data_IF_182490555081
#
_entry.id   IF_182490555081
#
_cell.length_a   1.000
_cell.length_b   1.000
_cell.length_c   1.000
_cell.angle_alpha   90.00
_cell.angle_beta   90.00
_cell.angle_gamma   90.00
#
_symmetry.space_group_name_H-M   'P 1'
#
loop_
_entity.id
_entity.type
_entity.pdbx_description
1 polymer ?
#
# COMPACT_ATOMS: atom_id res chain seq x y z
N UNK A 1 -21.84 -14.71 12.65
CA UNK A 1 -21.23 -14.77 11.18
C UNK A 1 -22.38 -14.25 10.18
N UNK A 2 -21.99 -12.83 10.59
CA UNK A 2 -22.80 -11.85 8.94
C UNK A 2 -23.09 -12.66 7.76
N UNK A 3 -24.23 -12.95 7.16
CA UNK A 3 -23.86 -13.17 5.56
C UNK A 3 -23.14 -11.87 5.22
N UNK A 4 -22.63 -12.14 3.94
CA UNK A 4 -22.77 -10.71 3.34
C UNK A 4 -24.12 -10.04 2.66
N UNK A 5 -23.94 -8.72 3.25
CA UNK A 5 -25.25 -8.08 2.88
C UNK A 5 -26.18 -8.10 1.43
N UNK A 6 -27.57 -7.94 2.23
CA UNK A 6 -28.22 -8.51 1.02
C UNK A 6 -28.07 -7.50 -0.25
N UNK A 7 -28.16 -7.81 -1.50
CA UNK A 7 -27.81 -7.26 -2.93
C UNK A 7 -28.93 -6.31 -2.62
N UNK A 8 -30.12 -6.40 -2.29
CA UNK A 8 -31.27 -5.05 -2.23
C UNK A 8 -31.25 -4.44 -0.96
N UNK A 9 -29.66 -4.53 -0.08
CA UNK A 9 -29.59 -3.71 1.01
C UNK A 9 -27.90 -2.50 0.71
N UNK A 10 -27.54 -3.10 -0.52
CA UNK A 10 -26.59 -2.45 -0.96
C UNK A 10 -26.89 -1.30 -1.53
N UNK A 11 -25.55 -0.29 -0.24
CA UNK A 11 -25.80 1.55 -0.66
C UNK A 11 -24.48 1.58 -1.30
N UNK A 12 -24.88 2.31 -2.09
CA UNK A 12 -22.97 2.83 -3.30
C UNK A 12 -22.77 3.50 -1.70
N UNK A 13 -21.14 3.84 -1.81
CA UNK A 13 -20.26 4.76 -0.83
C UNK A 13 -20.91 6.35 -1.40
N UNK A 14 -20.92 6.49 -1.87
CA UNK A 14 -21.45 7.95 -2.95
C UNK A 14 -23.30 8.16 -1.88
N UNK A 15 -23.64 7.27 -2.07
CA UNK A 15 -25.05 7.50 -1.43
C UNK A 15 -25.33 7.34 -0.05
N UNK A 16 -24.52 6.63 0.62
CA UNK A 16 -23.90 6.61 2.22
C UNK A 16 -23.69 8.05 2.53
N UNK A 17 -22.34 8.43 1.70
CA UNK A 17 -22.21 10.24 1.64
C UNK A 17 -23.37 10.67 1.92
N UNK A 18 -24.16 11.00 0.73
CA UNK A 18 -25.44 11.60 0.70
C UNK A 18 -26.63 11.66 1.98
N UNK A 19 -26.42 10.76 2.22
CA UNK A 19 -27.61 10.07 3.69
C UNK A 19 -26.46 10.88 5.01
N UNK A 20 -25.55 10.83 5.05
CA UNK A 20 -24.79 11.58 5.98
C UNK A 20 -24.76 13.38 5.73
N UNK A 21 -24.73 13.66 4.86
CA UNK A 21 -24.49 14.97 4.49
C UNK A 21 -22.75 15.54 4.65
N UNK A 22 -22.07 14.35 3.60
CA UNK A 22 -20.46 14.23 3.85
C UNK A 22 -20.34 14.36 2.60
N UNK A 23 -18.98 14.64 2.53
CA UNK A 23 -18.60 14.85 1.23
C UNK A 23 -16.96 13.99 1.71
N UNK A 24 -16.00 13.87 0.26
CA UNK A 24 -14.82 13.46 0.51
C UNK A 24 -13.78 14.29 0.03
N UNK A 25 -12.69 14.68 1.42
CA UNK A 25 -12.05 15.55 0.72
C UNK A 25 -10.59 15.12 0.32
N UNK A 26 -10.78 15.30 -0.78
CA UNK A 26 -9.71 14.36 -1.74
C UNK A 26 -8.47 14.86 -2.03
N UNK A 27 -8.65 16.32 -1.66
CA UNK A 27 -6.91 17.12 -1.46
C UNK A 27 -6.14 16.48 0.13
N UNK A 28 -6.83 15.70 1.28
CA UNK A 28 -6.00 15.12 1.91
C UNK A 28 -5.17 14.04 1.60
N UNK A 29 -5.89 13.49 0.09
CA UNK A 29 -4.74 12.36 -0.41
C UNK A 29 -4.01 12.48 -1.18
N UNK A 30 -2.61 12.57 -0.38
CA UNK A 30 -1.60 13.21 -1.21
C UNK A 30 -1.00 11.74 -2.17
N UNK A 31 -0.45 11.84 -3.37
CA UNK A 31 0.29 10.61 -4.56
C UNK A 31 1.24 10.72 -3.55
N UNK A 32 1.47 9.60 -3.51
CA UNK A 32 2.56 8.67 -3.05
C UNK A 32 3.72 7.87 -3.72
N UNK A 33 2.98 7.08 -5.00
CA UNK A 33 3.55 6.33 -5.94
C UNK A 33 2.48 5.95 -6.54
N UNK A 34 3.21 5.29 -8.33
CA UNK A 34 2.46 4.79 -9.02
C UNK A 34 2.98 3.82 -9.07
N UNK A 35 2.45 2.50 -8.97
CA UNK A 35 3.31 0.91 -9.24
C UNK A 35 2.17 0.16 -10.77
N UNK A 36 3.07 -0.04 -11.74
CA UNK A 36 2.69 -1.70 -12.70
C UNK A 36 3.26 -2.51 -12.54
N UNK A 37 2.44 -3.50 -12.96
CA UNK A 37 3.39 -5.21 -12.78
C UNK A 37 4.22 -4.53 -14.29
N UNK A 38 5.39 -6.11 -13.92
CA UNK A 38 6.64 -5.88 -14.91
C UNK A 38 6.25 -6.11 -16.08
N UNK A 39 6.50 -5.91 -17.13
CA UNK A 39 6.19 -5.37 -18.70
C UNK A 39 6.09 -7.08 -19.04
N UNK A 40 7.66 -7.79 -19.33
CA UNK A 40 7.71 -9.07 -19.22
C UNK A 40 7.58 -9.94 -18.45
N UNK A 41 6.71 -9.92 -17.56
CA UNK A 41 6.13 -10.87 -16.52
C UNK A 41 4.85 -11.32 -17.10
N UNK A 42 4.70 -12.88 -17.12
CA UNK A 42 3.71 -13.44 -17.46
C UNK A 42 2.19 -13.47 -16.54
N UNK A 43 1.81 -12.23 -15.79
CA UNK A 43 0.98 -11.54 -14.57
C UNK A 43 -0.42 -11.93 -15.31
N UNK A 44 -1.07 -12.53 -14.58
CA UNK A 44 -2.61 -13.41 -15.20
C UNK A 44 -3.46 -11.40 -14.65
N UNK A 45 -3.58 -10.61 -13.73
CA UNK A 45 -4.14 -9.79 -13.76
C UNK A 45 -3.27 -8.47 -13.67
N UNK A 46 -3.19 -7.83 -14.30
CA UNK A 46 -2.24 -6.35 -14.28
C UNK A 46 -3.15 -5.22 -13.81
N UNK A 47 -2.91 -4.24 -12.62
CA UNK A 47 -3.20 -3.34 -12.39
C UNK A 47 -2.39 -1.88 -11.99
N UNK A 48 -2.75 -1.32 -12.25
CA UNK A 48 -2.37 0.34 -12.40
C UNK A 48 -2.70 1.02 -11.18
N UNK A 49 -1.46 0.42 -10.46
CA UNK A 49 -1.93 0.70 -8.84
C UNK A 49 -1.52 2.13 -8.45
N UNK A 50 -2.05 3.22 -8.18
CA UNK A 50 -1.93 4.29 -7.54
C UNK A 50 -1.99 4.28 -5.77
N UNK A 51 -0.61 4.64 -5.23
CA UNK A 51 -0.92 4.54 -3.64
C UNK A 51 -0.94 6.36 -3.24
N UNK A 52 -1.71 6.41 -2.38
CA UNK A 52 -1.67 7.72 -1.57
C UNK A 52 -1.53 7.58 -0.06
N UNK A 53 -0.62 8.74 0.09
CA UNK A 53 -0.73 8.72 2.00
C UNK A 53 -1.92 10.19 2.34
N UNK A 54 -2.52 10.01 4.29
CA UNK A 54 -2.88 10.87 4.30
C UNK A 54 -3.00 10.62 5.92
N UNK A 55 -2.83 11.73 6.56
CA UNK A 55 -2.85 12.01 7.76
C UNK A 55 -4.69 11.87 8.27
N UNK A 56 -4.39 10.44 9.08
CA UNK A 56 -5.57 9.77 9.34
C UNK A 56 -6.36 10.93 10.49
N UNK A 57 -5.06 11.77 11.14
CA UNK A 57 -5.68 12.38 12.52
C UNK A 57 -5.90 11.52 13.43
N UNK A 58 -6.46 12.29 14.59
CA UNK A 58 -7.20 11.81 15.70
C UNK A 58 -7.86 10.92 15.59
N UNK A 59 -8.13 9.60 14.60
CA UNK A 59 -9.17 8.90 13.85
C UNK A 59 -9.44 7.82 15.32
N UNK A 60 -8.39 7.93 16.22
CA UNK A 60 -8.18 7.21 17.28
C UNK A 60 -9.16 7.12 18.13
N UNK A 61 -10.27 7.81 17.95
CA UNK A 61 -12.02 8.06 18.67
C UNK A 61 -12.74 7.47 17.67
N UNK A 62 -12.55 6.93 16.64
CA UNK A 62 -13.24 5.82 15.11
C UNK A 62 -12.83 4.57 15.72
N UNK A 63 -14.05 3.71 15.43
CA UNK A 63 -14.02 2.44 15.77
C UNK A 63 -13.61 1.45 14.30
N UNK A 64 -12.58 1.61 14.22
CA UNK A 64 -12.37 0.33 12.77
C UNK A 64 -12.45 -0.62 12.66
N UNK A 65 -13.56 -1.07 12.53
CA UNK A 65 -13.53 -2.68 12.39
C UNK A 65 -13.25 -3.72 11.16
N UNK A 66 -12.74 -4.49 11.64
CA UNK A 66 -12.34 -4.96 9.66
C UNK A 66 -13.86 -5.85 9.46
N UNK A 67 -14.48 -5.76 8.55
CA UNK A 67 -15.89 -6.75 7.67
C UNK A 67 -15.95 -8.17 8.15
N UNK A 68 -15.20 -9.16 8.05
CA UNK A 68 -15.03 -10.31 8.87
C UNK A 68 -14.97 -11.45 7.73
N UNK A 69 -15.01 -10.70 6.17
CA UNK A 69 -15.31 -11.31 5.76
C UNK A 69 -13.80 -11.47 4.16
N UNK A 70 -13.73 -10.69 3.51
CA UNK A 70 -12.36 -10.06 2.45
C UNK A 70 -11.21 -9.37 3.08
N UNK A 71 -11.72 -8.41 5.25
CA UNK A 71 -10.68 -7.69 5.56
C UNK A 71 -10.98 -8.77 6.89
N UNK A 72 -10.06 -10.25 7.79
CA UNK A 72 -10.29 -10.36 8.18
C UNK A 72 -9.41 -10.31 9.73
N UNK A 73 -8.75 -8.54 9.78
CA UNK A 73 -8.10 -8.20 10.84
C UNK A 73 -7.83 -6.30 10.24
N UNK A 74 -7.77 -5.92 11.17
CA UNK A 74 -6.99 -4.67 10.94
C UNK A 74 -6.57 -4.36 12.38
N UNK A 75 -5.59 -3.74 12.19
CA UNK A 75 -4.57 -3.03 13.60
C UNK A 75 -3.83 -1.78 13.18
N UNK A 76 -3.46 -1.17 14.01
CA UNK A 76 -2.56 0.20 13.37
C UNK A 76 -0.98 -0.52 14.40
N UNK A 77 0.06 -0.57 12.71
CA UNK A 77 1.32 -0.63 13.10
C UNK A 77 2.64 0.08 12.86
N UNK A 78 3.46 0.51 13.05
CA UNK A 78 4.26 1.39 12.56
C UNK A 78 5.64 0.21 11.62
N UNK A 79 5.75 0.92 10.49
CA UNK A 79 6.70 0.51 9.29
C UNK A 79 7.31 -0.23 9.71
N UNK A 80 8.09 0.22 10.47
CA UNK A 80 9.03 -1.11 11.45
C UNK A 80 9.31 -2.52 11.62
N UNK A 81 7.54 -2.30 12.23
CA UNK A 81 7.10 -3.64 12.73
C UNK A 81 6.65 -4.41 11.78
N UNK A 82 5.76 -3.81 10.91
CA UNK A 82 5.83 -4.35 10.07
C UNK A 82 6.53 -4.96 8.78
N UNK A 83 7.87 -4.57 9.03
CA UNK A 83 8.78 -5.03 8.00
C UNK A 83 9.64 -5.95 9.03
N UNK A 84 9.44 -6.09 10.78
CA UNK A 84 10.02 -6.96 10.85
C UNK A 84 9.19 -8.02 10.68
N UNK A 85 8.01 -8.12 10.98
CA UNK A 85 7.09 -9.10 10.90
C UNK A 85 7.26 -10.12 9.49
N UNK A 86 7.28 -9.10 8.68
CA UNK A 86 7.79 -9.85 7.16
C UNK A 86 9.26 -10.42 7.21
N UNK A 87 9.82 -9.68 7.43
CA UNK A 87 11.37 -10.67 7.87
C UNK A 87 11.37 -11.69 8.38
N UNK A 88 11.05 -12.14 9.52
CA UNK A 88 10.57 -13.40 10.01
C UNK A 88 9.62 -14.00 9.99
N UNK A 89 8.54 -13.62 8.77
CA UNK A 89 7.73 -14.63 8.32
C UNK A 89 6.50 -14.71 8.77
N UNK A 90 5.99 -13.64 9.76
CA UNK A 90 5.03 -13.56 10.87
C UNK A 90 3.54 -12.88 10.28
N UNK A 91 4.38 -11.84 9.12
CA UNK A 91 3.20 -10.72 8.72
C UNK A 91 3.98 -10.80 7.35
N UNK A 92 2.83 -11.59 6.04
CA UNK A 92 3.61 -11.47 4.57
C UNK A 92 2.77 -10.25 3.94
N UNK A 93 4.11 -9.74 3.66
CA UNK A 93 3.77 -8.46 2.68
C UNK A 93 3.55 -8.64 1.24
N UNK A 94 3.15 -8.31 0.41
CA UNK A 94 3.32 -8.58 -1.01
C UNK A 94 4.43 -7.16 -1.23
N UNK A 95 5.17 -7.16 -2.27
CA UNK A 95 6.38 -6.11 -2.77
C UNK A 95 6.21 -4.97 -2.66
N UNK A 96 5.59 -4.38 -3.32
CA UNK A 96 4.69 -3.03 -3.66
C UNK A 96 4.40 -2.16 -2.23
N UNK A 97 4.09 -3.24 -1.29
CA UNK A 97 3.38 -2.58 0.11
C UNK A 97 4.53 -2.80 0.81
N UNK A 98 5.90 -3.57 1.04
CA UNK A 98 7.24 -4.06 1.18
C UNK A 98 8.04 -2.55 1.36
N UNK A 99 7.69 -2.31 -0.21
CA UNK A 99 8.82 -1.34 -0.85
C UNK A 99 8.05 0.09 -0.20
N UNK A 100 6.78 0.46 -0.14
CA UNK A 100 6.46 1.59 0.24
C UNK A 100 6.60 1.48 1.66
N UNK A 101 6.34 0.31 2.59
CA UNK A 101 6.59 0.60 3.89
C UNK A 101 8.18 1.27 4.27
N UNK A 102 9.00 0.19 3.48
CA UNK A 102 10.29 0.98 3.51
C UNK A 102 10.73 2.27 3.61
N UNK A 103 10.00 2.55 2.25
CA UNK A 103 10.31 4.20 1.73
C UNK A 103 9.56 5.21 3.03
N UNK A 104 8.49 4.85 3.63
CA UNK A 104 7.52 5.41 4.57
C UNK A 104 8.16 5.51 5.68
N UNK A 105 8.89 4.50 6.33
CA UNK A 105 10.06 4.30 7.24
C UNK A 105 11.03 5.19 7.50
N UNK A 106 11.51 5.78 6.64
CA UNK A 106 12.87 6.64 6.42
C UNK A 106 12.41 8.15 7.04
N UNK A 107 10.70 8.40 7.29
CA UNK A 107 10.75 9.72 7.41
C UNK A 107 10.13 9.39 9.40
N UNK A 108 10.49 10.86 9.94
CA UNK A 108 10.75 10.61 11.42
C UNK A 108 9.33 11.11 11.91
N UNK A 109 8.47 11.45 11.33
CA UNK A 109 6.99 11.97 11.40
C UNK A 109 5.95 11.78 9.85
N UNK A 110 4.82 11.79 10.45
CA UNK A 110 3.94 12.30 9.44
C UNK A 110 4.11 13.67 8.75
N UNK A 111 4.46 14.40 9.71
CA UNK A 111 4.77 16.29 8.67
C UNK A 111 5.12 16.17 8.03
N UNK A 112 6.97 15.21 8.08
CA UNK A 112 8.00 14.66 7.29
C UNK A 112 7.65 13.91 6.00
N UNK A 113 6.61 13.27 5.98
CA UNK A 113 6.12 12.33 5.05
C UNK A 113 4.76 13.52 4.14
N UNK A 114 4.10 13.66 4.59
CA UNK A 114 3.31 14.70 3.53
C UNK A 114 4.37 16.09 3.37
N UNK A 115 4.94 16.55 3.93
CA UNK A 115 5.89 17.59 3.64
C UNK A 115 6.73 17.03 2.19
N UNK A 116 7.05 15.88 1.94
CA UNK A 116 7.84 15.25 1.24
C UNK A 116 6.84 14.87 0.21
N UNK A 117 5.73 14.10 0.35
CA UNK A 117 4.60 13.73 -0.88
C UNK A 117 3.70 15.16 -1.29
N UNK A 118 4.39 16.48 -0.83
CA UNK A 118 3.83 17.79 -2.08
C UNK A 118 4.61 18.15 -2.46
N UNK A 119 6.28 18.13 -2.09
CA UNK A 119 7.33 18.59 -2.98
C UNK A 119 7.52 17.79 -3.94
N UNK A 120 7.13 16.73 -3.85
CA UNK A 120 7.76 15.65 -5.09
C UNK A 120 6.52 15.18 -5.90
N UNK A 121 7.00 14.90 -7.39
CA UNK A 121 6.20 14.16 -8.32
C UNK A 121 5.92 12.63 -7.64
N UNK A 122 5.10 12.10 -7.81
CA UNK A 122 5.03 10.90 -7.21
C UNK A 122 5.58 9.88 -8.12
N UNK A 123 6.77 8.85 -7.53
CA UNK A 123 7.69 8.21 -8.66
C UNK A 123 6.72 7.47 -9.44
N UNK A 124 6.96 7.07 -10.85
CA UNK A 124 6.49 5.65 -11.53
C UNK A 124 7.31 4.66 -11.23
N UNK A 125 6.76 3.75 -10.79
CA UNK A 125 7.57 2.34 -10.22
C UNK A 125 6.74 1.11 -11.34
N UNK A 126 8.11 0.29 -12.63
CA UNK A 126 8.18 -0.41 -12.66
C UNK A 126 9.15 -1.65 -12.35
N UNK A 127 8.78 -2.51 -11.91
CA UNK A 127 9.66 -3.78 -11.19
C UNK A 127 10.00 -4.41 -12.64
N UNK A 128 11.50 -4.75 -12.25
CA UNK A 128 12.41 -5.47 -13.26
C UNK A 128 12.87 -7.38 -12.55
N UNK A 129 12.27 -8.25 -13.59
CA UNK A 129 13.22 -9.42 -13.00
C UNK A 129 14.49 -9.70 -14.08
N UNK A 130 15.58 -9.47 -13.31
CA UNK A 130 17.24 -9.80 -13.48
C UNK A 130 17.21 -11.05 -12.72
N UNK A 131 18.81 -11.29 -13.87
CA UNK A 131 19.51 -12.29 -13.09
C UNK A 131 20.81 -11.66 -12.79
N UNK A 132 21.31 -11.99 -11.42
CA UNK A 132 22.42 -11.29 -11.14
C UNK A 132 23.38 -12.53 -9.89
N UNK A 133 24.08 -12.75 -10.58
CA UNK A 133 25.10 -13.96 -10.39
C UNK A 133 24.68 -15.49 -9.69
N UNK A 134 23.45 -15.89 -11.16
CA UNK A 134 23.13 -16.83 -10.82
C UNK A 134 21.55 -16.87 -10.09
N UNK A 135 21.28 -15.97 -9.29
CA UNK A 135 19.74 -15.66 -8.68
C UNK A 135 18.97 -14.66 -9.53
N UNK A 136 18.08 -15.12 -9.46
CA UNK A 136 16.59 -14.28 -10.16
C UNK A 136 16.31 -13.18 -9.06
N UNK A 137 16.45 -11.55 -9.31
CA UNK A 137 16.08 -10.31 -8.41
C UNK A 137 14.74 -9.80 -9.13
N UNK A 138 14.27 -9.59 -8.07
CA UNK A 138 12.55 -8.20 -8.53
C UNK A 138 13.81 -7.17 -8.14
N UNK A 139 13.60 -6.00 -9.11
CA UNK A 139 14.20 -4.43 -9.14
C UNK A 139 13.17 -3.68 -9.32
N UNK A 140 13.38 -2.67 -8.72
CA UNK A 140 12.65 -0.91 -8.98
C UNK A 140 13.92 -0.10 -9.21
N UNK A 141 13.73 0.88 -10.28
CA UNK A 141 14.46 2.02 -10.35
C UNK A 141 14.99 2.50 -9.19
N UNK A 142 16.51 2.89 -9.27
CA UNK A 142 17.11 3.77 -8.36
C UNK A 142 16.82 5.16 -8.69
N UNK A 143 16.92 5.65 -7.39
CA UNK A 143 16.92 7.58 -7.49
C UNK A 143 15.53 8.17 -6.96
N UNK A 144 14.48 7.07 -6.80
CA UNK A 144 13.23 7.75 -6.55
C UNK A 144 12.74 7.33 -5.19
N UNK A 145 14.17 7.68 -4.43
CA UNK A 145 13.34 7.89 -2.35
C UNK A 145 13.22 6.42 -1.50
N UNK A 146 13.24 5.02 -2.64
CA UNK A 146 13.15 3.70 -2.37
C UNK A 146 14.91 3.63 -1.47
N UNK A 147 14.74 3.11 -0.69
CA UNK A 147 15.91 2.78 0.62
C UNK A 147 16.62 1.71 0.05
N UNK A 148 15.83 0.72 -0.76
CA UNK A 148 15.96 -0.89 -0.75
C UNK A 148 15.34 -0.42 -2.51
N UNK A 149 16.35 -1.47 -3.53
CA UNK A 149 15.73 -1.27 -5.19
C UNK A 149 15.91 -2.64 -5.74
N UNK A 150 15.73 -3.61 -4.52
CA UNK A 150 15.32 -5.08 -5.18
C UNK A 150 15.80 -5.93 -4.02
N UNK A 151 15.50 -7.39 -4.30
CA UNK A 151 15.72 -8.39 -3.36
C UNK A 151 15.61 -9.47 -4.00
N UNK A 152 15.70 -11.23 -3.36
CA UNK A 152 15.53 -12.63 -4.44
C UNK A 152 13.84 -11.85 -4.82
N UNK A 153 13.59 -12.79 -5.69
CA UNK A 153 12.77 -13.32 -6.21
C UNK A 153 11.93 -14.42 -5.54
N UNK A 154 12.75 -15.17 -4.62
CA UNK A 154 12.78 -16.51 -3.78
C UNK A 154 11.63 -15.67 -2.31
N UNK A 155 12.16 -14.57 -1.88
CA UNK A 155 11.46 -14.70 -1.20
C UNK A 155 10.14 -12.97 -1.29
N UNK A 156 9.58 -13.30 -2.56
CA UNK A 156 8.70 -12.49 -3.51
C UNK A 156 7.47 -12.91 -3.13
N UNK A 157 6.47 -12.60 -2.43
CA UNK A 157 5.37 -13.10 -2.53
C UNK A 157 4.32 -12.46 -3.73
N UNK A 158 3.84 -12.77 -4.22
CA UNK A 158 2.76 -12.75 -6.42
C UNK A 158 1.13 -12.81 -5.25
N UNK A 159 0.29 -11.96 -5.65
CA UNK A 159 -1.12 -12.08 -5.58
C UNK A 159 -1.70 -13.02 -6.51
#
# INVERSE_FOLDING_TARGET
LSAAPDADEACSFAAILAALDHRVDAARFLPFARWEPPAAAPIKRRFDTHFYVADAGHTASAAISADGNEAVAIHWTPAAAALAAEADGSGPLVFPTKCNLQRLGQYASVAAILAMAQRREPPFIQPEIVERGGETWITIPEGLDYPVTGEPITGVRRE
#
